data_IF_445950602895
#
_entry.id   IF_445950602895
#
_cell.length_a   1.000
_cell.length_b   1.000
_cell.length_c   1.000
_cell.angle_alpha   90.00
_cell.angle_beta   90.00
_cell.angle_gamma   90.00
#
_symmetry.space_group_name_H-M   'P 1'
#
loop_
_entity.id
_entity.type
_entity.pdbx_description
1 polymer ?
#
# COMPACT_ATOMS: atom_id res chain seq x y z
N UNK A 1 -13.24 10.27 3.64
CA UNK A 1 -13.53 9.71 2.68
C UNK A 1 -15.01 9.15 2.68
N UNK A 2 -16.13 9.02 2.32
CA UNK A 2 -17.91 8.69 3.30
C UNK A 2 -17.67 7.28 2.89
N UNK A 3 -17.87 7.44 1.25
CA UNK A 3 -18.06 6.04 0.72
C UNK A 3 -16.95 4.93 1.36
N UNK A 4 -15.88 4.86 1.65
CA UNK A 4 -14.60 4.36 2.80
C UNK A 4 -15.33 3.88 3.96
N UNK A 5 -16.06 4.61 4.68
CA UNK A 5 -16.43 4.65 6.04
C UNK A 5 -17.69 3.69 6.04
N UNK A 6 -18.44 4.34 4.70
CA UNK A 6 -20.01 3.46 4.77
C UNK A 6 -19.97 2.20 4.88
N UNK A 7 -19.18 1.83 3.49
CA UNK A 7 -18.44 0.30 3.34
C UNK A 7 -17.66 -0.62 4.76
N UNK A 8 -16.70 -0.20 5.36
CA UNK A 8 -16.64 -0.37 6.51
C UNK A 8 -17.62 -1.04 7.37
N UNK A 9 -18.69 0.20 7.94
CA UNK A 9 -19.65 -0.30 8.60
C UNK A 9 -20.76 -1.01 8.08
N UNK A 10 -21.05 -1.26 7.01
CA UNK A 10 -21.71 -1.81 6.23
C UNK A 10 -21.39 -3.43 6.69
N UNK A 11 -19.81 -3.73 5.96
CA UNK A 11 -19.30 -4.89 5.73
C UNK A 11 -18.45 -5.46 6.33
N UNK A 12 -17.29 -4.34 7.10
CA UNK A 12 -16.29 -4.44 7.94
C UNK A 12 -16.93 -5.59 8.99
N UNK A 13 -16.09 -6.27 9.85
CA UNK A 13 -16.30 -6.96 10.81
C UNK A 13 -15.30 -6.53 12.51
N UNK A 14 -15.37 -6.73 13.54
CA UNK A 14 -14.40 -6.25 14.76
C UNK A 14 -14.75 -7.38 14.98
N UNK A 15 -12.97 -7.87 14.93
CA UNK A 15 -12.49 -9.26 15.76
C UNK A 15 -12.49 -8.96 17.51
N UNK A 16 -12.18 -9.81 18.58
CA UNK A 16 -11.72 -9.69 19.26
C UNK A 16 -10.18 -8.77 18.93
N UNK A 17 -9.83 -8.01 20.56
CA UNK A 17 -8.61 -7.14 20.56
C UNK A 17 -8.46 -5.87 19.52
N UNK A 18 -9.49 -5.29 18.88
CA UNK A 18 -9.09 -3.71 17.90
C UNK A 18 -9.16 -4.54 16.78
N UNK A 19 -9.15 -5.76 15.89
CA UNK A 19 -8.87 -6.16 15.09
C UNK A 19 -10.08 -5.53 13.77
N UNK A 20 -9.94 -4.64 12.65
CA UNK A 20 -11.00 -4.77 11.65
C UNK A 20 -10.86 -5.59 10.62
N UNK A 21 -11.54 -6.64 10.47
CA UNK A 21 -11.73 -7.50 9.51
C UNK A 21 -11.84 -6.95 7.81
N UNK A 22 -11.36 -6.68 7.08
CA UNK A 22 -11.99 -6.17 5.99
C UNK A 22 -11.74 -6.96 4.63
N UNK A 23 -11.59 -8.01 4.87
CA UNK A 23 -11.02 -9.77 3.88
C UNK A 23 -12.12 -9.41 2.32
N UNK A 24 -13.38 -8.74 2.34
CA UNK A 24 -14.64 -8.99 1.67
C UNK A 24 -14.32 -7.69 0.43
N UNK A 25 -13.08 -6.89 0.33
CA UNK A 25 -13.43 -5.69 -0.22
C UNK A 25 -11.91 -4.85 -0.32
N UNK A 26 -10.79 -5.45 0.34
CA UNK A 26 -9.79 -4.60 0.74
C UNK A 26 -8.51 -5.69 0.40
N UNK A 27 -8.34 -6.92 1.55
CA UNK A 27 -7.53 -7.52 1.31
C UNK A 27 -7.49 -9.06 0.89
N UNK A 28 -8.41 -9.44 0.91
CA UNK A 28 -8.58 -10.79 0.10
C UNK A 28 -8.99 -10.96 -1.11
N UNK A 29 -10.59 -10.15 -1.16
CA UNK A 29 -11.50 -9.56 -1.94
C UNK A 29 -11.03 -8.08 -1.97
N UNK A 30 -11.07 -7.77 -3.10
CA UNK A 30 -10.54 -6.42 -3.82
C UNK A 30 -11.66 -6.05 -4.67
N UNK A 31 -12.42 -4.70 -3.98
CA UNK A 31 -13.46 -3.75 -4.61
C UNK A 31 -12.98 -3.38 -5.39
N UNK A 32 -12.52 -3.10 -6.89
CA UNK A 32 -11.98 -2.41 -7.79
C UNK A 32 -12.81 -0.74 -7.39
N UNK A 33 -13.99 -0.87 -7.83
CA UNK A 33 -14.46 0.76 -7.76
C UNK A 33 -13.92 1.70 -6.48
N UNK A 34 -14.31 0.64 -5.37
CA UNK A 34 -13.73 1.25 -4.26
C UNK A 34 -12.60 1.59 -4.04
N UNK A 35 -11.62 0.75 -4.52
CA UNK A 35 -10.18 1.46 -4.48
C UNK A 35 -10.01 2.60 -5.52
N UNK A 36 -10.41 2.23 -6.61
CA UNK A 36 -10.68 3.58 -7.70
C UNK A 36 -10.85 4.84 -7.04
N UNK A 37 -12.09 5.03 -6.23
CA UNK A 37 -12.43 5.99 -5.44
C UNK A 37 -11.63 6.54 -4.16
N UNK A 38 -10.47 6.02 -3.49
CA UNK A 38 -9.60 5.69 -2.62
C UNK A 38 -8.79 6.25 -3.62
N UNK A 39 -8.02 6.24 -4.18
CA UNK A 39 -6.67 6.48 -5.32
C UNK A 39 -6.96 7.78 -5.54
N UNK A 40 -8.44 7.87 -6.11
CA UNK A 40 -8.50 9.44 -6.89
C UNK A 40 -8.91 10.34 -5.49
N UNK A 41 -9.24 10.00 -3.99
CA UNK A 41 -9.29 10.81 -2.81
C UNK A 41 -7.92 10.99 -2.17
N UNK A 42 -6.80 10.13 -2.30
CA UNK A 42 -5.34 10.17 -2.19
C UNK A 42 -4.89 11.02 -3.22
N UNK A 43 -4.96 10.63 -4.69
CA UNK A 43 -4.35 11.99 -5.55
C UNK A 43 -5.03 13.20 -5.31
N UNK A 44 -6.37 13.70 -4.95
CA UNK A 44 -6.85 14.92 -4.88
C UNK A 44 -5.91 15.41 -3.43
N UNK A 45 -5.48 14.67 -2.63
CA UNK A 45 -5.10 14.97 -1.08
C UNK A 45 -3.50 15.32 -1.25
N UNK A 46 -2.76 14.53 -2.38
CA UNK A 46 -1.52 14.67 -2.60
C UNK A 46 -1.10 15.14 -3.69
N UNK A 47 -1.55 15.55 -4.79
CA UNK A 47 -1.61 16.44 -5.78
C UNK A 47 -0.63 17.53 -6.29
N UNK A 48 -0.62 18.06 -4.87
CA UNK A 48 1.18 19.33 -5.09
C UNK A 48 2.41 18.66 -3.57
N UNK A 49 2.45 17.57 -3.52
CA UNK A 49 3.57 17.21 -2.72
C UNK A 49 4.93 16.85 -4.10
N UNK A 50 4.55 17.04 -4.91
CA UNK A 50 5.81 16.98 -6.12
C UNK A 50 6.44 15.51 -5.31
N UNK A 51 5.82 14.16 -5.67
CA UNK A 51 6.17 13.03 -5.15
C UNK A 51 6.43 12.42 -6.68
N UNK A 52 7.42 11.77 -7.04
CA UNK A 52 7.95 11.21 -8.03
C UNK A 52 7.83 9.49 -8.48
N UNK A 53 7.49 9.13 -6.99
CA UNK A 53 6.96 7.85 -6.95
C UNK A 53 5.58 7.82 -5.76
N UNK A 54 5.59 6.59 -6.31
CA UNK A 54 4.16 5.91 -4.81
C UNK A 54 5.25 4.38 -3.81
N UNK A 55 5.62 4.37 -3.07
CA UNK A 55 5.95 3.36 -1.96
C UNK A 55 5.00 2.78 -1.43
N UNK A 56 4.43 1.55 -1.29
CA UNK A 56 4.06 0.76 -0.77
C UNK A 56 4.19 -0.75 -0.43
N UNK A 57 3.55 -1.45 0.28
CA UNK A 57 4.18 -3.05 0.95
C UNK A 57 3.74 -4.11 0.69
N UNK A 58 3.58 -5.13 -0.23
CA UNK A 58 3.18 -6.39 -0.67
C UNK A 58 2.51 -6.54 0.87
N UNK A 59 1.32 -7.06 0.74
CA UNK A 59 0.30 -7.32 -0.70
C UNK A 59 -0.52 -6.48 -0.58
N UNK A 60 -1.72 -6.19 0.51
CA UNK A 60 -2.75 -5.49 0.44
C UNK A 60 -2.62 -4.09 0.28
N UNK A 61 -1.84 -3.51 -0.06
CA UNK A 61 -1.61 -1.86 -0.06
C UNK A 61 -1.04 -1.61 -1.52
N UNK A 62 -1.19 -2.74 -1.97
CA UNK A 62 -0.82 -2.41 -4.05
C UNK A 62 -1.82 -2.09 -4.88
N UNK A 63 -3.60 -2.21 -4.13
CA UNK A 63 -4.54 -1.40 -4.90
C UNK A 63 -5.09 -0.39 -4.95
N UNK A 64 -4.68 0.17 -3.76
CA UNK A 64 -5.03 1.52 -3.39
C UNK A 64 -3.63 2.53 -3.97
N UNK A 65 -2.29 1.54 -3.62
CA UNK A 65 -1.50 2.58 -4.40
C UNK A 65 -1.46 2.36 -5.85
N UNK A 66 -1.78 1.46 -6.33
CA UNK A 66 -1.99 1.37 -7.72
C UNK A 66 -2.82 2.39 -8.35
N UNK A 67 -3.83 2.22 -7.55
CA UNK A 67 -5.21 3.40 -8.06
C UNK A 67 -5.10 5.16 -8.42
N UNK A 68 -4.00 5.31 -6.45
CA UNK A 68 -3.26 6.42 -6.61
C UNK A 68 -2.49 6.39 -7.58
N UNK A 69 -1.65 6.15 -8.24
CA UNK A 69 -0.98 5.74 -9.40
C UNK A 69 -1.22 6.65 -10.49
N UNK A 70 -2.59 5.33 -10.71
CA UNK A 70 -3.24 6.32 -12.01
C UNK A 70 -3.60 7.46 -12.37
N UNK A 71 -4.45 7.62 -10.80
CA UNK A 71 -4.60 9.15 -10.99
C UNK A 71 -3.25 10.59 -10.74
N UNK A 72 -2.73 9.97 -10.05
CA UNK A 72 -1.22 10.95 -10.28
C UNK A 72 -0.25 11.02 -11.17
N UNK A 73 -0.27 9.97 -12.25
CA UNK A 73 0.29 9.43 -13.14
C UNK A 73 1.53 9.18 -12.94
N UNK A 74 1.78 8.38 -11.56
CA UNK A 74 2.87 8.23 -11.33
C UNK A 74 3.20 6.81 -10.75
N UNK A 75 4.61 5.95 -11.21
CA UNK A 75 5.03 4.81 -10.67
C UNK A 75 4.61 4.22 -9.63
N UNK A 76 4.35 2.78 -9.46
CA UNK A 76 4.20 2.42 -8.18
C UNK A 76 5.21 1.08 -7.82
N UNK A 77 6.20 1.33 -7.11
CA UNK A 77 7.22 0.83 -6.40
C UNK A 77 5.79 -0.20 -4.93
N UNK A 78 6.25 -1.05 -4.68
CA UNK A 78 6.47 -2.32 -3.66
C UNK A 78 7.52 -3.02 -3.21
N UNK A 79 7.61 -2.58 -1.64
CA UNK A 79 8.70 -3.64 -1.24
C UNK A 79 8.15 -5.29 -0.90
N UNK A 80 8.99 -5.76 -0.97
CA UNK A 80 8.72 -7.17 -1.38
C UNK A 80 9.22 -8.00 0.13
N UNK A 81 8.36 -8.80 0.39
CA UNK A 81 8.70 -9.80 1.67
C UNK A 81 9.39 -10.86 1.73
N UNK A 82 10.48 -11.09 0.37
CA UNK A 82 10.35 -12.05 -0.36
C UNK A 82 11.78 -11.44 -1.44
N UNK A 83 12.75 -11.56 -1.11
CA UNK A 83 13.95 -11.24 -2.81
C UNK A 83 13.80 -11.98 -3.73
N UNK A 84 13.13 -11.70 -5.03
CA UNK A 84 12.82 -12.74 -6.10
C UNK A 84 14.44 -12.42 -6.26
N UNK A 85 14.20 -13.35 -7.70
CA UNK A 85 15.64 -13.99 -8.44
C UNK A 85 16.33 -12.76 -9.46
N UNK A 86 14.88 -11.77 -9.56
CA UNK A 86 15.47 -11.53 -10.84
C UNK A 86 15.67 -9.87 -10.45
N UNK A 87 16.00 -9.69 -8.45
CA UNK A 87 16.43 -8.27 -8.02
C UNK A 87 17.64 -8.37 -8.21
N UNK A 88 18.93 -7.24 -8.23
CA UNK A 88 19.70 -7.01 -7.93
C UNK A 88 20.16 -7.89 -6.47
N UNK A 89 21.88 -7.67 -6.36
CA UNK A 89 22.42 -8.39 -5.40
C UNK A 89 22.21 -7.12 -3.98
N UNK A 90 22.70 -5.66 -4.24
CA UNK A 90 22.35 -4.84 -3.11
C UNK A 90 20.82 -4.19 -3.47
N UNK A 91 19.90 -4.51 -2.73
CA UNK A 91 18.92 -3.99 -1.98
C UNK A 91 18.75 -2.88 -0.99
N UNK A 92 17.65 -2.23 -0.70
CA UNK A 92 17.31 -1.68 0.68
C UNK A 92 16.62 -2.81 1.40
N UNK A 93 16.64 -2.66 2.82
CA UNK A 93 16.54 -3.54 3.36
C UNK A 93 16.21 -2.85 4.72
N UNK A 94 14.40 -3.35 5.15
CA UNK A 94 14.72 -3.15 6.44
C UNK A 94 13.66 -3.93 7.13
N UNK A 95 14.09 -3.97 8.46
CA UNK A 95 13.08 -4.96 9.18
C UNK A 95 12.04 -4.67 9.68
N UNK A 96 10.45 -5.01 9.56
CA UNK A 96 9.57 -4.37 10.22
C UNK A 96 8.63 -5.35 11.11
N UNK A 97 8.25 -5.08 12.09
CA UNK A 97 7.01 -6.03 13.02
C UNK A 97 5.86 -6.60 11.87
N UNK A 98 5.59 -7.34 11.52
CA UNK A 98 4.25 -8.53 10.94
C UNK A 98 2.86 -8.33 12.24
N UNK A 99 2.26 -7.45 12.25
CA UNK A 99 0.94 -7.22 13.02
C UNK A 99 0.07 -8.65 13.08
N UNK A 100 0.13 -9.59 11.63
CA UNK A 100 -0.80 -10.60 11.44
C UNK A 100 0.02 -12.09 11.74
N UNK A 101 1.42 -11.67 11.96
CA UNK A 101 2.38 -12.91 11.86
C UNK A 101 3.09 -13.10 13.15
N UNK A 102 3.07 -11.85 14.04
CA UNK A 102 3.79 -11.92 15.38
C UNK A 102 4.99 -11.92 15.30
N UNK A 103 5.71 -11.89 14.10
CA UNK A 103 7.33 -11.94 13.85
C UNK A 103 8.05 -10.67 12.90
N UNK A 104 9.10 -10.38 13.07
CA UNK A 104 9.77 -9.54 12.43
C UNK A 104 9.21 -9.95 10.39
N UNK A 105 9.47 -9.18 9.97
CA UNK A 105 9.32 -9.27 8.22
C UNK A 105 10.18 -8.29 7.86
N UNK A 106 11.19 -8.88 6.63
CA UNK A 106 11.78 -8.28 5.67
C UNK A 106 10.98 -7.07 4.83
N UNK A 107 11.42 -6.35 4.86
CA UNK A 107 11.12 -5.17 3.59
C UNK A 107 12.20 -5.00 2.62
N UNK A 108 12.54 -5.58 1.54
CA UNK A 108 13.12 -4.91 0.34
C UNK A 108 12.61 -4.49 -0.74
N UNK A 109 13.55 -3.31 -0.94
CA UNK A 109 13.07 -2.70 -2.53
C UNK A 109 14.48 -2.46 -3.23
N UNK A 110 14.20 -2.54 -4.43
CA UNK A 110 15.41 -2.51 -5.62
C UNK A 110 16.11 -0.56 -6.11
N UNK A 111 17.21 -0.44 -5.70
CA UNK A 111 17.67 0.78 -5.75
C UNK A 111 17.31 1.18 -7.25
N UNK A 112 17.39 0.19 -7.93
CA UNK A 112 17.24 0.40 -9.80
C UNK A 112 15.46 1.38 -9.77
N UNK A 113 14.44 1.05 -9.07
CA UNK A 113 13.21 1.72 -9.35
C UNK A 113 13.13 2.68 -7.82
N UNK A 114 14.11 2.62 -6.86
CA UNK A 114 13.91 3.56 -5.98
C UNK A 114 15.41 4.19 -6.01
N UNK A 115 15.67 5.70 -6.13
CA UNK A 115 17.06 6.00 -6.32
C UNK A 115 17.24 6.85 -4.98
N UNK A 116 18.09 6.97 -4.62
CA UNK A 116 18.47 8.55 -3.64
C UNK A 116 17.95 9.67 -3.73
N UNK A 117 17.42 10.21 -2.82
CA UNK A 117 16.88 11.60 -2.62
C UNK A 117 15.15 11.58 -3.24
N UNK A 118 14.51 10.15 -3.85
CA UNK A 118 13.69 10.55 -4.82
C UNK A 118 12.57 10.95 -3.90
N UNK A 119 11.30 11.99 -4.01
CA UNK A 119 10.75 12.20 -3.22
C UNK A 119 9.58 11.21 -3.43
N UNK A 120 9.13 10.53 -2.44
CA UNK A 120 7.92 9.27 -2.31
C UNK A 120 6.87 9.81 -1.57
N UNK A 121 5.54 9.27 -2.27
CA UNK A 121 4.31 9.26 -1.41
C UNK A 121 4.17 7.98 -0.71
N UNK A 122 4.08 7.51 0.36
CA UNK A 122 3.43 6.10 0.50
C UNK A 122 2.04 6.18 0.74
N UNK A 123 1.58 4.86 0.54
CA UNK A 123 0.25 4.36 0.90
C UNK A 123 0.18 2.99 0.84
N UNK A 124 -0.70 2.46 1.83
CA UNK A 124 -0.98 1.52 2.25
C UNK A 124 -2.32 1.49 2.61
N UNK A 125 -3.03 0.36 3.26
CA UNK A 125 -4.08 0.17 3.51
C UNK A 125 -4.22 0.07 5.01
N UNK A 126 -3.66 -0.25 5.36
CA UNK A 126 -3.01 0.17 7.46
C UNK A 126 -1.88 0.81 7.73
N UNK A 127 -1.82 2.53 8.31
CA UNK A 127 -0.64 2.46 8.29
C UNK A 127 -0.49 2.91 10.25
#
# INVERSE_FOLDING_TARGET
MQLLKDRILKDGQILGNGILKVDSFVNHQVDPALMDACGREFANRFANIGATKILTAEISGIAPALTTGLHLGLPVVYARKTKPITMPDQVYLTLAPSHTKGRMVELIVSPEYLANNEKVLIIDDFL
#
